data_IF_276198048076
#
_entry.id   IF_276198048076
#
_cell.length_a   1.000
_cell.length_b   1.000
_cell.length_c   1.000
_cell.angle_alpha   90.00
_cell.angle_beta   90.00
_cell.angle_gamma   90.00
#
_symmetry.space_group_name_H-M   'P 1'
#
loop_
_entity.id
_entity.type
_entity.pdbx_description
1 polymer ?
#
# COMPACT_ATOMS: atom_id res chain seq x y z
N UNK A 1 -13.63 -0.66 -12.36
CA UNK A 1 -14.22 0.19 -11.22
C UNK A 1 -15.41 0.01 -10.60
N UNK A 2 -15.83 -0.31 -9.86
CA UNK A 2 -17.19 -0.14 -9.17
C UNK A 2 -17.75 0.80 -8.77
N UNK A 3 -19.28 0.84 -8.83
CA UNK A 3 -19.95 2.19 -9.14
C UNK A 3 -20.47 2.96 -7.78
N UNK A 4 -19.59 2.00 -6.53
CA UNK A 4 -19.55 2.81 -4.85
C UNK A 4 -18.27 3.78 -5.41
N UNK A 5 -17.29 3.43 -6.11
CA UNK A 5 -16.03 4.05 -6.48
C UNK A 5 -15.94 5.32 -7.17
N UNK A 6 -17.36 5.88 -8.38
CA UNK A 6 -17.16 6.40 -9.15
C UNK A 6 -17.13 7.89 -8.67
N UNK A 7 -15.73 8.97 -9.49
CA UNK A 7 -15.57 10.01 -8.68
C UNK A 7 -13.97 10.26 -8.01
N UNK A 8 -13.99 8.79 -7.74
CA UNK A 8 -12.33 8.75 -6.67
C UNK A 8 -11.37 9.80 -7.14
N UNK A 9 -11.25 9.47 -8.99
CA UNK A 9 -10.02 10.10 -9.75
C UNK A 9 -10.66 11.45 -9.68
N UNK A 10 -11.43 12.53 -9.23
CA UNK A 10 -12.30 13.51 -9.01
C UNK A 10 -12.08 14.39 -7.47
N UNK A 11 -11.41 13.18 -6.57
CA UNK A 11 -11.64 13.14 -4.92
C UNK A 11 -13.00 13.33 -4.53
N UNK A 12 -13.94 12.66 -5.33
CA UNK A 12 -15.16 12.07 -4.56
C UNK A 12 -15.47 11.20 -4.47
N UNK A 13 -15.90 10.51 -3.35
CA UNK A 13 -16.18 8.98 -2.62
C UNK A 13 -17.80 9.17 -3.25
N UNK A 14 -18.22 7.50 -3.91
CA UNK A 14 -19.24 7.43 -4.28
C UNK A 14 -20.30 8.03 -3.37
N UNK A 15 -20.27 8.03 -1.78
CA UNK A 15 -21.00 8.36 -0.55
C UNK A 15 -21.06 9.89 -0.30
N UNK A 16 -20.68 10.37 -1.56
CA UNK A 16 -20.69 12.02 -1.15
C UNK A 16 -19.73 12.77 -0.67
N UNK A 17 -18.80 11.60 0.62
CA UNK A 17 -17.91 11.91 1.32
C UNK A 17 -16.64 13.19 0.17
N UNK A 18 -16.17 13.52 0.43
CA UNK A 18 -14.72 14.51 -0.22
C UNK A 18 -13.58 13.47 -0.04
N UNK A 19 -13.12 12.83 -0.82
CA UNK A 19 -11.52 12.29 -0.59
C UNK A 19 -10.80 12.98 -0.37
N UNK A 20 -9.32 12.58 0.68
CA UNK A 20 -8.31 13.82 1.02
C UNK A 20 -7.47 13.05 -0.20
N UNK A 21 -7.08 13.92 -1.04
CA UNK A 21 -5.77 13.58 -1.87
C UNK A 21 -4.06 13.84 -0.95
N UNK A 22 -3.26 13.24 -1.20
CA UNK A 22 -1.85 14.19 -0.20
C UNK A 22 -1.54 14.69 -1.66
N UNK A 23 -0.99 15.88 -1.20
CA UNK A 23 -0.03 16.66 -2.10
C UNK A 23 1.04 16.30 -2.38
N UNK A 24 1.79 16.63 -3.56
CA UNK A 24 3.13 16.30 -3.66
C UNK A 24 4.16 16.15 -2.67
N UNK A 25 4.27 17.15 -1.75
CA UNK A 25 5.11 16.84 -0.54
C UNK A 25 4.61 16.29 0.40
N UNK A 26 3.63 15.58 0.74
CA UNK A 26 2.63 14.82 1.23
C UNK A 26 3.58 13.16 0.95
N UNK A 27 3.32 13.10 -0.61
CA UNK A 27 3.74 12.07 -0.92
C UNK A 27 4.80 11.29 -0.76
N UNK A 28 5.67 12.20 -1.08
CA UNK A 28 7.05 12.14 -1.05
C UNK A 28 7.76 11.79 0.54
N UNK A 29 7.20 12.16 1.39
CA UNK A 29 7.44 11.86 2.83
C UNK A 29 6.73 10.50 3.64
N UNK A 30 5.99 9.87 2.20
CA UNK A 30 4.87 8.83 2.60
C UNK A 30 5.37 7.59 1.10
N UNK A 31 6.46 7.90 0.54
CA UNK A 31 7.57 6.75 -0.53
C UNK A 31 8.06 6.09 0.85
N UNK A 32 7.70 4.72 0.60
CA UNK A 32 8.59 3.44 1.72
C UNK A 32 9.73 2.86 1.07
N UNK A 33 10.60 3.07 1.70
CA UNK A 33 11.82 2.43 0.92
C UNK A 33 12.37 1.35 1.45
N UNK A 34 13.26 0.51 0.88
CA UNK A 34 13.91 -0.32 1.67
C UNK A 34 15.17 0.30 2.48
N UNK A 35 15.57 -0.53 3.37
CA UNK A 35 16.83 -0.75 4.58
C UNK A 35 17.02 -1.83 5.09
N UNK A 36 18.18 -2.17 4.85
CA UNK A 36 18.91 -3.49 5.60
C UNK A 36 17.92 -4.56 5.43
N UNK A 37 16.95 -5.11 4.25
CA UNK A 37 15.75 -6.31 4.14
C UNK A 37 14.65 -5.95 4.66
N UNK A 38 14.27 -4.45 5.12
CA UNK A 38 12.96 -3.96 5.86
C UNK A 38 12.54 -2.61 5.32
N UNK A 39 11.45 -2.51 5.49
CA UNK A 39 10.97 -1.37 4.80
C UNK A 39 10.79 0.00 5.59
N UNK A 40 11.10 1.04 5.22
CA UNK A 40 11.81 2.10 5.79
C UNK A 40 10.95 3.50 5.58
N UNK A 41 10.80 4.40 6.65
CA UNK A 41 10.54 5.85 5.62
C UNK A 41 11.46 6.53 4.84
N UNK A 42 11.18 7.81 4.18
CA UNK A 42 12.56 8.44 3.68
C UNK A 42 13.58 9.15 4.64
N UNK A 43 13.48 8.79 6.11
CA UNK A 43 14.44 9.03 6.86
C UNK A 43 15.06 7.73 7.23
N UNK A 44 15.08 6.79 6.87
CA UNK A 44 15.43 5.81 7.29
C UNK A 44 14.78 4.76 8.04
N UNK A 45 13.92 5.51 8.85
CA UNK A 45 13.08 4.46 10.01
C UNK A 45 12.34 3.32 9.74
N UNK A 46 12.53 2.57 10.41
CA UNK A 46 11.70 1.11 9.90
C UNK A 46 10.25 1.57 10.07
N UNK A 47 9.34 1.21 9.35
CA UNK A 47 8.17 1.17 9.53
C UNK A 47 7.52 0.62 10.59
N UNK A 48 6.87 1.39 11.35
CA UNK A 48 6.17 0.62 12.96
C UNK A 48 4.95 0.95 12.96
N UNK A 49 4.09 0.62 13.17
CA UNK A 49 2.42 1.31 13.46
C UNK A 49 2.45 1.31 15.06
N UNK A 50 3.27 0.79 15.42
CA UNK A 50 3.39 0.86 17.31
C UNK A 50 4.19 2.92 17.61
N UNK A 51 4.79 2.96 16.73
CA UNK A 51 5.77 4.84 16.74
C UNK A 51 4.05 5.61 16.59
N UNK A 52 4.88 6.37 17.82
CA UNK A 52 3.80 7.60 18.24
C UNK A 52 3.27 8.29 16.93
N UNK A 53 4.20 8.76 15.97
CA UNK A 53 3.87 9.01 14.86
C UNK A 53 3.12 8.76 13.72
N UNK A 54 2.39 7.51 14.12
CA UNK A 54 1.65 6.67 13.10
C UNK A 54 0.42 6.52 13.76
N UNK A 55 -0.55 7.15 14.09
CA UNK A 55 -1.87 7.15 14.93
C UNK A 55 -2.70 5.86 13.91
N UNK A 56 -2.38 4.96 13.73
CA UNK A 56 -3.28 3.85 13.05
C UNK A 56 -3.61 2.36 13.27
N UNK A 57 -4.67 1.90 12.46
CA UNK A 57 -4.74 1.15 13.20
C UNK A 57 -3.37 -0.37 13.35
N UNK A 58 -2.86 -0.84 14.10
CA UNK A 58 -2.18 -1.63 14.91
C UNK A 58 -1.66 -2.07 13.69
N UNK A 59 -0.31 -2.17 13.19
CA UNK A 59 0.23 -3.41 12.20
C UNK A 59 0.15 -3.06 10.51
N UNK A 60 -1.22 -2.41 10.20
CA UNK A 60 -1.60 -2.66 8.78
C UNK A 60 -0.54 -1.50 8.09
N UNK A 61 -0.23 -1.17 6.69
CA UNK A 61 -0.02 -0.20 6.14
C UNK A 61 -0.93 0.06 5.16
N UNK A 62 -1.77 0.90 4.52
CA UNK A 62 -2.65 0.88 3.21
C UNK A 62 -1.04 1.36 2.52
N UNK A 63 -0.99 0.56 1.29
CA UNK A 63 -0.62 0.83 -0.10
C UNK A 63 -0.87 0.95 -1.32
N UNK A 64 0.04 1.51 -2.21
CA UNK A 64 -0.19 1.57 -3.47
C UNK A 64 1.20 1.69 -4.19
N UNK A 65 1.57 0.93 -5.22
CA UNK A 65 2.73 1.23 -6.29
C UNK A 65 2.13 1.99 -7.32
N UNK A 66 3.16 2.91 -7.58
CA UNK A 66 3.20 3.98 -8.95
C UNK A 66 3.94 2.65 -10.31
N UNK A 67 3.62 3.20 -11.46
CA UNK A 67 3.52 2.98 -12.56
C UNK A 67 5.26 2.60 -12.44
N UNK A 68 6.28 3.67 -11.92
CA UNK A 68 7.14 3.69 -12.21
C UNK A 68 8.17 2.81 -10.99
N UNK A 69 7.28 1.86 -10.35
CA UNK A 69 7.50 0.84 -9.29
C UNK A 69 7.86 1.55 -7.77
N UNK A 70 7.79 3.11 -7.53
CA UNK A 70 7.71 3.74 -6.40
C UNK A 70 6.47 3.12 -5.29
N UNK A 71 7.00 3.07 -4.50
CA UNK A 71 5.92 2.42 -3.13
C UNK A 71 5.32 3.79 -2.08
N UNK A 72 4.33 3.79 -1.90
CA UNK A 72 3.49 4.71 -1.06
C UNK A 72 2.96 4.23 0.06
N UNK A 73 2.74 4.33 1.16
CA UNK A 73 2.11 4.23 2.19
C UNK A 73 1.69 5.05 3.47
N UNK A 74 0.77 4.74 4.17
CA UNK A 74 0.17 5.19 5.27
C UNK A 74 -0.12 4.19 6.28
N UNK A 75 0.19 4.17 7.90
CA UNK A 75 -0.79 3.93 8.38
C UNK A 75 -2.30 5.09 8.94
N UNK A 76 -2.61 5.92 7.75
CA UNK A 76 -4.22 6.13 8.20
C UNK A 76 -4.63 5.76 7.41
N UNK A 77 -5.86 5.42 8.49
CA UNK A 77 -7.34 4.92 7.89
C UNK A 77 -8.49 5.79 8.25
N UNK A 78 -8.23 7.13 7.76
CA UNK A 78 -8.98 7.85 8.15
C UNK A 78 -10.33 7.38 7.51
N UNK A 79 -11.65 6.76 7.71
CA UNK A 79 -12.65 6.61 7.36
C UNK A 79 -13.53 7.63 6.30
N UNK A 80 -13.76 6.95 5.49
CA UNK A 80 -14.37 7.68 4.59
C UNK A 80 -13.47 8.86 3.64
N UNK A 81 -12.23 9.06 4.12
CA UNK A 81 -11.47 10.18 4.19
C UNK A 81 -10.30 9.65 3.59
N UNK A 82 -9.62 9.10 3.78
CA UNK A 82 -7.89 8.52 3.12
C UNK A 82 -8.58 7.16 2.84
N UNK A 83 -7.88 6.84 1.23
CA UNK A 83 -8.30 5.59 0.58
C UNK A 83 -6.68 5.38 -0.18
N UNK A 84 -7.11 4.18 -0.79
CA UNK A 84 -5.89 3.83 -1.68
C UNK A 84 -5.66 4.98 -2.55
N UNK A 85 -6.56 5.62 -3.33
CA UNK A 85 -6.27 6.52 -4.39
C UNK A 85 -5.81 7.81 -3.72
N UNK A 86 -5.64 8.15 -2.18
CA UNK A 86 -5.07 9.07 -1.57
C UNK A 86 -3.55 8.86 -1.83
N UNK A 87 -3.35 7.78 -1.95
CA UNK A 87 -1.73 7.80 -2.27
C UNK A 87 -1.20 8.12 -3.77
N UNK A 88 -2.13 7.90 -4.19
CA UNK A 88 -1.51 8.76 -5.72
C UNK A 88 -1.64 9.93 -6.37
N UNK A 89 -2.93 10.65 -5.30
CA UNK A 89 -3.95 11.39 -6.09
C UNK A 89 -4.90 11.32 -7.00
N UNK A 90 -5.12 10.07 -6.70
CA UNK A 90 -6.47 9.81 -7.92
C UNK A 90 -5.45 9.02 -9.30
N UNK A 91 -4.25 9.15 -9.26
CA UNK A 91 -3.25 8.62 -10.77
C UNK A 91 -3.53 6.99 -10.37
N UNK A 92 -3.71 6.39 -11.82
CA UNK A 92 -3.72 4.61 -11.75
C UNK A 92 -2.18 4.20 -10.77
N UNK A 93 -2.86 3.01 -10.30
CA UNK A 93 -1.54 2.46 -9.80
C UNK A 93 -1.53 0.93 -10.13
N UNK A 94 0.13 0.43 -10.04
CA UNK A 94 0.15 -0.97 -10.56
C UNK A 94 0.08 -1.83 -10.07
N UNK A 95 -0.61 -1.49 -8.49
CA UNK A 95 -0.95 -2.19 -7.25
C UNK A 95 -1.80 -1.38 -6.46
N UNK A 96 -2.21 -2.29 -5.34
CA UNK A 96 -2.98 -1.32 -4.15
C UNK A 96 -3.45 -2.59 -3.43
N UNK A 97 -2.69 -2.06 -1.96
CA UNK A 97 -3.35 -3.39 -0.57
C UNK A 97 -3.06 -2.91 0.25
N UNK A 98 -2.95 -3.50 1.35
CA UNK A 98 -2.65 -3.83 2.92
C UNK A 98 -1.27 -4.40 3.16
N UNK A 99 -0.34 -4.06 3.77
CA UNK A 99 1.13 -4.72 4.50
C UNK A 99 0.62 -4.81 6.08
N UNK A 100 1.10 -5.90 6.58
CA UNK A 100 1.22 -6.26 7.91
C UNK A 100 2.77 -5.84 8.42
N UNK A 101 3.09 -4.91 8.84
CA UNK A 101 4.49 -4.63 8.92
C UNK A 101 4.73 -5.04 10.46
N UNK A 102 5.89 -5.48 10.99
CA UNK A 102 6.75 -5.54 12.67
C UNK A 102 7.64 -4.97 12.06
N UNK A 103 8.03 -3.81 12.75
CA UNK A 103 9.47 -3.11 12.92
C UNK A 103 9.91 -2.98 11.71
N UNK A 104 9.29 -2.92 10.80
CA UNK A 104 9.30 -2.50 9.24
C UNK A 104 9.91 -4.40 8.60
N UNK A 105 9.46 -5.14 9.10
CA UNK A 105 9.16 -6.15 8.26
C UNK A 105 7.83 -6.61 8.03
N UNK A 106 8.25 -7.34 6.69
CA UNK A 106 6.59 -7.50 5.90
C UNK A 106 6.31 -9.01 6.28
N UNK A 107 5.30 -8.86 7.33
CA UNK A 107 4.70 -10.36 7.68
C UNK A 107 3.50 -10.75 6.56
N UNK A 108 2.52 -10.24 6.27
CA UNK A 108 1.73 -10.21 5.37
C UNK A 108 1.42 -8.81 4.60
N UNK A 109 1.03 -9.23 3.06
CA UNK A 109 0.66 -8.19 1.72
C UNK A 109 0.01 -9.14 1.03
N UNK A 110 -0.92 -7.89 0.46
CA UNK A 110 -2.24 -8.25 -0.03
C UNK A 110 -2.43 -7.68 -1.38
N UNK A 111 -3.53 -7.88 -2.25
CA UNK A 111 -4.12 -6.77 -3.01
C UNK A 111 -5.53 -6.44 -2.78
N UNK A 112 -5.61 -6.20 -1.55
CA UNK A 112 -7.65 -5.87 -1.17
C UNK A 112 -7.14 -3.71 -1.70
N UNK A 113 -7.75 -3.60 -2.59
CA UNK A 113 -8.00 -2.41 -2.83
C UNK A 113 -9.98 -2.24 -3.49
N UNK A 114 -10.42 -1.54 -2.90
CA UNK A 114 -12.06 -1.56 -3.27
C UNK A 114 -12.00 -0.89 -4.45
N UNK A 115 -11.04 0.23 -4.74
CA UNK A 115 -11.43 1.51 -6.02
C UNK A 115 -9.99 0.46 -6.95
N UNK A 116 -8.88 0.16 -6.73
CA UNK A 116 -8.46 0.08 -7.77
C UNK A 116 -8.49 -1.49 -8.48
N UNK A 117 -8.99 -2.92 -6.94
CA UNK A 117 -9.11 -4.02 -7.82
C UNK A 117 -8.27 -4.56 -8.35
N UNK A 118 -7.00 -4.54 -7.65
CA UNK A 118 -5.68 -4.88 -8.78
C UNK A 118 -6.07 -6.98 -8.46
N UNK A 119 -5.81 -7.07 -9.92
CA UNK A 119 -5.72 -8.51 -10.44
C UNK A 119 -4.20 -9.05 -9.31
N UNK A 120 -4.40 -10.53 -9.35
CA UNK A 120 -3.30 -11.17 -8.53
C UNK A 120 -1.82 -11.02 -9.29
N UNK A 121 -1.74 -11.45 -10.38
CA UNK A 121 -0.43 -10.37 -11.16
C UNK A 121 0.53 -9.27 -11.24
N UNK A 122 -0.87 -8.35 -10.58
CA UNK A 122 -0.45 -7.19 -9.92
C UNK A 122 0.77 -7.40 -8.63
N UNK A 123 -0.27 -7.83 -7.70
CA UNK A 123 0.76 -8.28 -6.25
C UNK A 123 1.89 -9.11 -6.57
N UNK A 124 1.65 -10.29 -7.51
CA UNK A 124 3.02 -10.84 -8.03
C UNK A 124 4.32 -9.72 -8.27
N UNK A 125 3.83 -8.40 -9.09
CA UNK A 125 4.81 -7.71 -9.75
C UNK A 125 5.35 -6.56 -8.16
N UNK A 126 4.67 -6.43 -7.48
CA UNK A 126 5.13 -5.96 -6.35
C UNK A 126 5.82 -6.54 -5.09
N UNK A 127 5.54 -8.30 -5.23
CA UNK A 127 6.53 -8.95 -4.46
C UNK A 127 7.93 -9.18 -5.36
N UNK A 128 7.91 -9.40 -6.57
CA UNK A 128 8.86 -9.20 -7.30
C UNK A 128 10.05 -7.86 -7.26
N UNK A 129 9.19 -6.51 -7.33
CA UNK A 129 9.37 -5.07 -6.79
C UNK A 129 10.40 -5.17 -5.29
N UNK A 130 9.40 -5.70 -4.14
CA UNK A 130 10.51 -5.55 -2.90
C UNK A 130 11.57 -6.52 -2.87
N UNK A 131 11.81 -7.54 -3.92
CA UNK A 131 12.68 -8.56 -3.76
C UNK A 131 13.69 -7.50 -4.59
N UNK A 132 13.32 -7.20 -5.51
CA UNK A 132 14.85 -6.18 -6.57
C UNK A 132 15.22 -5.59 -5.59
N UNK A 133 14.52 -4.77 -4.31
CA UNK A 133 14.81 -3.81 -3.69
C UNK A 133 15.41 -4.49 -2.59
N UNK A 134 15.72 -5.25 -2.39
CA UNK A 134 16.80 -6.14 -1.26
C UNK A 134 15.24 -6.16 0.08
N UNK A 135 14.36 -6.57 -0.18
CA UNK A 135 13.38 -6.20 0.97
C UNK A 135 13.64 -7.73 1.43
N UNK A 136 13.57 -7.98 2.63
CA UNK A 136 13.76 -9.43 2.81
C UNK A 136 11.67 -10.40 3.29
N UNK A 137 11.74 -11.35 2.08
CA UNK A 137 10.31 -12.03 1.84
C UNK A 137 10.31 -13.08 2.54
N UNK A 138 11.25 -13.64 2.78
CA UNK A 138 11.41 -14.98 3.37
C UNK A 138 10.60 -15.62 4.57
N UNK A 139 9.94 -14.77 5.16
CA UNK A 139 8.60 -15.12 6.01
C UNK A 139 7.58 -14.44 5.69
N UNK A 140 7.05 -14.03 4.72
CA UNK A 140 6.08 -12.98 4.09
C UNK A 140 5.13 -13.81 3.59
N UNK A 141 3.69 -13.53 4.13
CA UNK A 141 2.63 -14.22 3.78
C UNK A 141 1.90 -13.64 2.75
N UNK A 142 1.71 -14.45 1.48
CA UNK A 142 1.22 -13.25 0.30
C UNK A 142 -0.32 -13.65 -0.19
N UNK A 143 -1.11 -12.69 0.48
CA UNK A 143 -2.25 -13.17 0.06
C UNK A 143 -3.35 -12.59 -0.60
N UNK A 144 -3.70 -13.51 -1.58
CA UNK A 144 -4.06 -12.93 -2.85
C UNK A 144 -5.88 -12.73 -2.87
N UNK A 145 -6.48 -11.74 -2.78
CA UNK A 145 -7.78 -11.02 -3.04
C UNK A 145 -8.69 -12.61 -3.46
N UNK A 146 -9.50 -13.03 -3.66
CA UNK A 146 -10.06 -14.08 -4.24
C UNK A 146 -9.97 -15.36 -3.86
N UNK A 147 -8.70 -15.50 -4.21
CA UNK A 147 -7.70 -16.33 -4.39
C UNK A 147 -6.31 -17.18 -3.20
N UNK A 148 -7.37 -17.47 -2.36
CA UNK A 148 -6.47 -17.97 -0.62
C UNK A 148 -5.28 -19.32 -1.11
N UNK A 149 -5.58 -19.84 -2.20
CA UNK A 149 -4.29 -21.12 -2.20
C UNK A 149 -3.36 -20.87 -3.33
N UNK A 150 -3.29 -19.59 -3.96
CA UNK A 150 -2.48 -19.64 -5.00
C UNK A 150 -1.16 -19.12 -3.68
N UNK A 151 -0.24 -19.56 -5.16
CA UNK A 151 1.10 -19.27 -4.70
C UNK A 151 1.77 -18.23 -5.06
N UNK A 152 2.65 -17.56 -3.95
CA UNK A 152 3.48 -16.54 -4.29
C UNK A 152 4.67 -17.11 -5.56
N UNK A 153 4.83 -15.90 -5.85
CA UNK A 153 5.83 -15.88 -7.40
C UNK A 153 7.31 -16.45 -7.08
N UNK A 154 7.59 -17.26 -7.65
CA UNK A 154 8.86 -17.88 -7.51
C UNK A 154 10.38 -16.99 -7.30
N UNK A 155 11.09 -17.14 -6.51
CA UNK A 155 12.12 -16.28 -6.25
C UNK A 155 12.75 -15.80 -7.46
#
# INVERSE_FOLDING_TARGET
MGEQYRGEHEGKAASGHTLRYFTADERARLEVRPCGGRLCDVEGRPLDPDLPNHPGRSGTLMYAMADDGRIYGTFDFTLHVIHHSSLLAGAPAACAGDMLLVDGEVMEIDNVSGHYKPPAEALDQVVKQLRTLGVDLARTKVNYFGLPDRPPPAP
#
